data_IF_898836103654
#
_entry.id   IF_898836103654
#
_cell.length_a   1.000
_cell.length_b   1.000
_cell.length_c   1.000
_cell.angle_alpha   90.00
_cell.angle_beta   90.00
_cell.angle_gamma   90.00
#
_symmetry.space_group_name_H-M   'P 1'
#
loop_
_entity.id
_entity.type
_entity.pdbx_description
1 polymer ?
2 non-polymer ?
3 non-polymer ?
4 water ?
#
# COMPACT_ATOMS: atom_id res chain seq x y z
N UNK A 20 -4.68 -16.29 6.30
CA UNK A 20 -4.40 -15.40 5.16
C UNK A 20 -3.07 -15.83 4.49
N UNK A 21 -3.15 -16.91 3.73
CA UNK A 21 -2.00 -17.41 3.09
C UNK A 21 -2.16 -17.53 1.58
N UNK A 22 -3.37 -17.45 1.02
CA UNK A 22 -3.47 -17.42 -0.42
C UNK A 22 -4.27 -16.24 -0.95
N UNK A 23 -3.97 -15.84 -2.14
CA UNK A 23 -4.63 -14.76 -2.82
C UNK A 23 -5.55 -15.28 -3.92
N UNK A 24 -6.81 -14.84 -3.91
CA UNK A 24 -7.80 -15.17 -4.90
C UNK A 24 -8.21 -13.95 -5.67
N UNK A 25 -8.75 -14.13 -6.87
CA UNK A 25 -9.37 -13.01 -7.59
C UNK A 25 -10.54 -12.44 -6.78
N UNK A 26 -10.55 -11.14 -6.52
CA UNK A 26 -11.59 -10.53 -5.74
C UNK A 26 -12.95 -10.63 -6.42
N UNK A 27 -12.96 -10.64 -7.74
CA UNK A 27 -14.22 -10.63 -8.46
C UNK A 27 -14.89 -11.99 -8.56
N UNK A 28 -14.15 -13.08 -8.43
CA UNK A 28 -14.78 -14.39 -8.67
C UNK A 28 -14.27 -15.48 -7.77
N UNK A 29 -13.11 -15.33 -7.10
CA UNK A 29 -12.60 -16.42 -6.32
C UNK A 29 -11.54 -17.35 -6.86
N UNK A 30 -11.24 -17.23 -8.15
CA UNK A 30 -10.16 -17.95 -8.75
C UNK A 30 -8.87 -17.90 -7.91
N UNK A 31 -8.23 -19.03 -7.70
CA UNK A 31 -6.94 -19.14 -6.97
C UNK A 31 -5.85 -18.52 -7.87
N UNK A 32 -5.11 -17.55 -7.34
CA UNK A 32 -4.14 -16.79 -8.12
C UNK A 32 -2.69 -16.92 -7.58
N UNK A 33 -2.47 -16.64 -6.29
CA UNK A 33 -1.09 -16.75 -5.76
C UNK A 33 -1.09 -16.97 -4.26
N UNK A 34 0.08 -16.84 -3.63
CA UNK A 34 0.26 -17.21 -2.21
C UNK A 34 1.16 -16.12 -1.61
N UNK A 35 0.99 -15.84 -0.33
CA UNK A 35 1.84 -14.91 0.34
C UNK A 35 3.34 -15.39 0.30
N UNK A 36 3.50 -16.70 0.36
CA UNK A 36 4.82 -17.32 0.31
C UNK A 36 5.56 -17.08 -0.97
N UNK A 37 4.84 -16.66 -2.02
CA UNK A 37 5.44 -16.45 -3.33
C UNK A 37 5.69 -14.97 -3.62
N UNK A 38 5.50 -14.13 -2.63
CA UNK A 38 5.88 -12.71 -2.75
C UNK A 38 7.37 -12.56 -2.99
N UNK A 39 7.71 -11.58 -3.83
CA UNK A 39 9.07 -11.41 -4.34
C UNK A 39 9.49 -9.96 -4.16
N UNK A 40 10.46 -9.70 -3.28
CA UNK A 40 10.99 -8.33 -3.10
C UNK A 40 11.93 -7.84 -4.23
N UNK A 41 11.34 -7.31 -5.32
CA UNK A 41 12.07 -6.72 -6.45
C UNK A 41 12.60 -5.35 -6.04
N UNK A 42 13.90 -5.13 -6.16
CA UNK A 42 14.50 -3.87 -5.77
C UNK A 42 14.38 -3.53 -4.29
N UNK A 43 14.12 -4.53 -3.44
CA UNK A 43 14.03 -4.31 -1.99
C UNK A 43 12.64 -4.33 -1.37
N UNK A 44 11.60 -4.20 -2.17
CA UNK A 44 10.21 -4.21 -1.65
C UNK A 44 9.39 -5.11 -2.54
N UNK A 45 8.43 -5.85 -1.97
CA UNK A 45 7.51 -6.59 -2.83
C UNK A 45 6.45 -5.60 -3.41
N UNK A 46 6.33 -4.39 -2.86
CA UNK A 46 5.32 -3.42 -3.32
C UNK A 46 5.92 -2.28 -4.15
N UNK A 47 5.28 -1.98 -5.28
CA UNK A 47 5.71 -0.89 -6.17
C UNK A 47 4.52 -0.09 -6.62
N UNK A 48 4.55 1.24 -6.49
CA UNK A 48 3.41 2.04 -6.94
C UNK A 48 3.76 2.78 -8.22
N UNK A 49 2.90 2.69 -9.22
CA UNK A 49 3.26 3.03 -10.58
C UNK A 49 2.04 3.65 -11.24
N UNK A 50 2.25 4.42 -12.29
CA UNK A 50 1.14 4.86 -13.12
C UNK A 50 1.38 4.51 -14.55
N UNK A 51 0.31 4.19 -15.22
CA UNK A 51 0.37 4.04 -16.68
C UNK A 51 0.20 5.37 -17.47
N UNK A 52 0.36 5.32 -18.82
CA UNK A 52 0.21 6.52 -19.61
C UNK A 52 -1.17 7.20 -19.52
N UNK A 53 -2.19 6.48 -19.11
CA UNK A 53 -3.49 7.08 -18.83
C UNK A 53 -3.62 7.66 -17.42
N UNK A 54 -2.53 7.72 -16.65
CA UNK A 54 -2.53 8.26 -15.29
C UNK A 54 -3.13 7.40 -14.18
N UNK A 55 -3.50 6.18 -14.48
CA UNK A 55 -4.05 5.29 -13.46
C UNK A 55 -2.94 4.83 -12.56
N UNK A 56 -3.16 4.93 -11.25
CA UNK A 56 -2.19 4.48 -10.27
C UNK A 56 -2.49 3.05 -9.91
N UNK A 57 -1.46 2.22 -9.80
CA UNK A 57 -1.61 0.82 -9.39
C UNK A 57 -0.66 0.53 -8.23
N UNK A 58 -1.11 -0.19 -7.20
CA UNK A 58 -0.24 -0.64 -6.13
C UNK A 58 0.06 -2.07 -6.51
N UNK A 59 1.26 -2.32 -7.02
CA UNK A 59 1.63 -3.59 -7.61
C UNK A 59 2.42 -4.36 -6.53
N UNK A 60 2.03 -5.62 -6.35
CA UNK A 60 2.77 -6.57 -5.53
C UNK A 60 3.44 -7.55 -6.53
N UNK A 61 4.76 -7.75 -6.33
CA UNK A 61 5.51 -8.66 -7.17
C UNK A 61 5.47 -10.08 -6.55
N UNK A 62 5.20 -11.04 -7.41
CA UNK A 62 5.13 -12.47 -7.04
C UNK A 62 6.06 -13.24 -7.96
N UNK A 63 6.82 -14.18 -7.38
CA UNK A 63 7.56 -15.06 -8.21
C UNK A 63 6.76 -15.97 -9.11
N UNK A 64 5.57 -16.33 -8.62
CA UNK A 64 4.72 -17.30 -9.22
C UNK A 64 3.27 -16.93 -9.06
N UNK A 65 2.44 -17.32 -10.01
CA UNK A 65 0.99 -17.16 -9.96
C UNK A 65 0.40 -18.21 -10.86
N UNK A 66 -0.87 -18.46 -10.68
CA UNK A 66 -1.62 -19.44 -11.42
C UNK A 66 -3.02 -18.85 -11.65
N UNK A 67 -3.78 -19.54 -12.47
CA UNK A 67 -5.19 -19.17 -12.74
C UNK A 67 -5.39 -17.90 -13.53
N UNK A 68 -4.33 -17.43 -14.16
CA UNK A 68 -4.37 -16.25 -15.01
C UNK A 68 -4.47 -16.68 -16.44
N UNK A 69 -4.74 -15.72 -17.30
CA UNK A 69 -4.61 -15.89 -18.74
C UNK A 69 -3.82 -14.72 -19.27
N UNK A 70 -2.69 -15.04 -19.94
CA UNK A 70 -1.74 -14.02 -20.43
C UNK A 70 -2.12 -13.68 -21.83
N UNK A 71 -2.27 -12.39 -22.12
CA UNK A 71 -2.85 -11.95 -23.36
C UNK A 71 -1.82 -11.37 -24.33
N UNK A 72 -1.82 -11.88 -25.57
CA UNK A 72 -0.97 -11.36 -26.62
C UNK A 72 0.47 -11.71 -26.38
N UNK A 73 1.35 -10.92 -26.96
CA UNK A 73 2.76 -11.18 -26.90
C UNK A 73 3.40 -10.04 -26.08
N UNK A 74 4.60 -10.26 -25.55
CA UNK A 74 5.20 -9.21 -24.72
C UNK A 74 5.53 -7.90 -25.38
N UNK A 75 5.57 -6.83 -24.58
CA UNK A 75 5.90 -5.52 -25.05
C UNK A 75 6.83 -4.88 -24.02
N UNK A 76 7.84 -4.17 -24.46
CA UNK A 76 8.72 -3.39 -23.59
C UNK A 76 8.24 -1.94 -23.37
N UNK A 77 7.21 -1.52 -24.10
CA UNK A 77 6.81 -0.10 -24.14
C UNK A 77 6.36 0.36 -22.76
N UNK A 78 7.00 1.38 -22.23
CA UNK A 78 6.59 1.97 -20.93
C UNK A 78 6.73 1.00 -19.75
N UNK A 79 7.51 -0.07 -19.92
CA UNK A 79 7.68 -1.03 -18.85
C UNK A 79 8.16 -0.37 -17.55
N UNK A 80 7.49 -0.73 -16.45
CA UNK A 80 7.83 -0.24 -15.10
C UNK A 80 9.06 -0.89 -14.48
N UNK A 81 9.56 -1.98 -15.07
CA UNK A 81 10.67 -2.73 -14.50
C UNK A 81 11.75 -2.88 -15.56
N UNK A 82 12.92 -2.37 -15.28
CA UNK A 82 13.94 -2.18 -16.28
C UNK A 82 14.36 -3.53 -16.79
N UNK A 83 14.45 -3.65 -18.11
CA UNK A 83 14.82 -4.93 -18.76
C UNK A 83 13.74 -5.95 -18.99
N UNK A 84 12.53 -5.70 -18.51
CA UNK A 84 11.40 -6.63 -18.64
C UNK A 84 10.38 -6.15 -19.60
N UNK A 85 9.85 -7.11 -20.35
CA UNK A 85 8.75 -6.92 -21.22
C UNK A 85 7.49 -7.50 -20.58
N UNK A 86 6.36 -6.87 -20.85
CA UNK A 86 5.10 -7.21 -20.19
C UNK A 86 4.04 -7.77 -21.08
N UNK A 87 3.23 -8.65 -20.48
CA UNK A 87 1.98 -9.14 -21.07
C UNK A 87 0.91 -8.93 -20.03
N UNK A 88 -0.23 -8.46 -20.48
CA UNK A 88 -1.46 -8.31 -19.64
C UNK A 88 -1.85 -9.70 -19.09
N UNK A 89 -2.09 -9.76 -17.77
CA UNK A 89 -2.55 -10.95 -17.10
C UNK A 89 -4.00 -10.74 -16.63
N UNK A 90 -4.92 -11.49 -17.23
CA UNK A 90 -6.31 -11.48 -16.79
C UNK A 90 -6.55 -12.65 -15.85
N UNK A 91 -7.50 -12.49 -14.93
CA UNK A 91 -8.06 -13.66 -14.28
C UNK A 91 -8.51 -14.64 -15.39
N UNK A 92 -8.07 -15.90 -15.29
CA UNK A 92 -8.44 -16.94 -16.24
C UNK A 92 -9.88 -17.33 -16.19
N UNK A 93 -10.52 -17.07 -15.07
CA UNK A 93 -11.90 -17.45 -14.86
C UNK A 93 -12.84 -16.32 -15.33
N UNK A 94 -12.70 -15.12 -14.78
CA UNK A 94 -13.66 -14.06 -15.01
C UNK A 94 -13.20 -12.96 -15.97
N UNK A 95 -11.92 -12.92 -16.29
CA UNK A 95 -11.39 -11.92 -17.23
C UNK A 95 -11.04 -10.59 -16.62
N UNK A 96 -11.17 -10.44 -15.32
CA UNK A 96 -10.71 -9.27 -14.58
C UNK A 96 -9.22 -9.01 -14.78
N UNK A 97 -8.86 -7.73 -15.06
CA UNK A 97 -7.44 -7.42 -15.20
C UNK A 97 -6.75 -7.42 -13.87
N UNK A 98 -5.92 -8.43 -13.59
CA UNK A 98 -5.24 -8.62 -12.35
C UNK A 98 -3.81 -8.12 -12.29
N UNK A 99 -3.21 -7.87 -13.44
CA UNK A 99 -1.86 -7.43 -13.47
C UNK A 99 -1.16 -7.74 -14.79
N UNK A 100 0.12 -8.03 -14.66
CA UNK A 100 1.01 -8.28 -15.80
C UNK A 100 2.00 -9.40 -15.46
N UNK A 101 2.38 -10.17 -16.48
CA UNK A 101 3.50 -11.06 -16.43
C UNK A 101 4.69 -10.37 -17.12
N UNK A 102 5.80 -10.39 -16.44
CA UNK A 102 7.06 -9.83 -16.92
C UNK A 102 8.02 -10.94 -17.33
N UNK A 103 8.67 -10.73 -18.47
CA UNK A 103 9.66 -11.66 -18.95
C UNK A 103 10.77 -10.93 -19.69
N UNK A 104 11.74 -11.70 -20.17
CA UNK A 104 12.81 -11.14 -20.95
C UNK A 104 13.93 -10.44 -20.22
N UNK A 105 13.88 -10.45 -18.88
CA UNK A 105 14.86 -9.78 -18.08
C UNK A 105 15.83 -10.73 -17.44
N UNK A 106 16.32 -10.34 -16.26
CA UNK A 106 17.48 -11.04 -15.62
C UNK A 106 17.28 -11.06 -14.09
N UNK A 107 17.41 -12.26 -13.50
CA UNK A 107 17.49 -12.45 -12.04
C UNK A 107 16.32 -11.72 -11.31
N UNK A 108 15.07 -12.18 -11.49
CA UNK A 108 14.69 -13.34 -12.28
C UNK A 108 14.44 -13.03 -13.75
N UNK A 109 14.41 -14.06 -14.59
CA UNK A 109 14.00 -13.81 -15.99
C UNK A 109 12.56 -13.38 -16.07
N UNK A 110 11.72 -13.93 -15.19
CA UNK A 110 10.30 -13.65 -15.24
C UNK A 110 9.69 -13.46 -13.84
N UNK A 111 8.56 -12.74 -13.79
CA UNK A 111 7.79 -12.65 -12.50
C UNK A 111 6.41 -12.09 -12.82
N UNK A 112 5.52 -11.95 -11.79
CA UNK A 112 4.22 -11.38 -11.96
C UNK A 112 4.11 -10.10 -11.12
N UNK A 113 3.52 -9.09 -11.71
CA UNK A 113 3.19 -7.90 -10.97
C UNK A 113 1.68 -7.81 -10.91
N UNK A 114 1.14 -8.03 -9.72
CA UNK A 114 -0.29 -8.11 -9.56
C UNK A 114 -0.83 -6.93 -8.78
N UNK A 115 -2.04 -6.50 -9.17
CA UNK A 115 -2.63 -5.28 -8.58
C UNK A 115 -3.28 -5.67 -7.23
N UNK A 116 -2.72 -5.16 -6.13
CA UNK A 116 -3.08 -5.62 -4.80
C UNK A 116 -4.56 -5.57 -4.49
N UNK A 117 -5.22 -4.47 -4.85
CA UNK A 117 -6.62 -4.34 -4.46
C UNK A 117 -7.54 -5.13 -5.37
N UNK A 118 -7.03 -5.89 -6.33
CA UNK A 118 -7.87 -6.75 -7.13
C UNK A 118 -7.84 -8.20 -6.62
N UNK A 119 -7.09 -8.48 -5.57
CA UNK A 119 -7.00 -9.79 -4.98
C UNK A 119 -7.68 -9.76 -3.62
N UNK A 120 -8.07 -10.93 -3.16
CA UNK A 120 -8.55 -11.14 -1.79
C UNK A 120 -7.69 -12.17 -1.10
N UNK A 121 -7.25 -11.88 0.12
CA UNK A 121 -6.36 -12.77 0.86
C UNK A 121 -7.14 -13.62 1.86
N UNK A 122 -6.76 -14.90 2.03
CA UNK A 122 -7.50 -15.72 2.95
C UNK A 122 -6.86 -17.11 3.13
N UNK A 123 -7.58 -17.97 3.79
CA UNK A 123 -6.96 -19.23 4.22
C UNK A 123 -6.66 -20.19 3.04
N UNK A 124 -5.62 -21.00 3.16
CA UNK A 124 -5.23 -21.90 2.06
C UNK A 124 -6.27 -23.02 1.89
N UNK A 125 -6.36 -23.55 0.67
CA UNK A 125 -7.27 -24.67 0.36
C UNK A 125 -6.47 -25.98 0.38
N UNK B 20 -10.63 15.89 10.86
CA UNK B 20 -11.83 15.76 11.75
C UNK B 20 -12.98 15.03 11.04
N UNK B 21 -12.74 13.82 10.56
CA UNK B 21 -13.88 13.02 10.13
C UNK B 21 -14.02 11.72 10.95
N UNK B 22 -15.26 11.26 11.03
CA UNK B 22 -15.58 10.09 11.80
C UNK B 22 -16.32 9.07 10.93
N UNK B 23 -16.32 7.84 11.40
CA UNK B 23 -17.03 6.76 10.77
C UNK B 23 -18.18 6.37 11.64
N UNK B 24 -19.38 6.43 11.07
CA UNK B 24 -20.61 6.06 11.79
C UNK B 24 -21.12 4.75 11.23
N UNK B 25 -21.89 4.02 12.04
CA UNK B 25 -22.63 2.90 11.55
C UNK B 25 -23.60 3.37 10.45
N UNK B 26 -23.52 2.75 9.28
CA UNK B 26 -24.34 3.16 8.18
C UNK B 26 -25.82 2.92 8.43
N UNK B 27 -26.13 1.90 9.24
CA UNK B 27 -27.53 1.56 9.51
C UNK B 27 -28.20 2.48 10.52
N UNK B 28 -27.53 2.89 11.59
CA UNK B 28 -28.21 3.70 12.64
C UNK B 28 -27.53 5.03 12.99
N UNK B 29 -26.32 5.25 12.50
CA UNK B 29 -25.68 6.55 12.72
C UNK B 29 -24.75 6.64 13.90
N UNK B 30 -24.70 5.59 14.71
CA UNK B 30 -23.83 5.65 15.88
C UNK B 30 -22.42 5.86 15.51
N UNK B 31 -21.74 6.74 16.23
CA UNK B 31 -20.30 6.97 16.01
C UNK B 31 -19.52 5.70 16.40
N UNK B 32 -18.64 5.22 15.52
CA UNK B 32 -17.87 4.01 15.78
C UNK B 32 -16.34 4.23 15.82
N UNK B 33 -15.79 4.96 14.86
CA UNK B 33 -14.36 5.17 14.86
C UNK B 33 -14.02 6.47 14.12
N UNK B 34 -12.74 6.82 14.10
CA UNK B 34 -12.28 8.09 13.59
C UNK B 34 -11.22 7.82 12.56
N UNK B 35 -11.14 8.71 11.57
CA UNK B 35 -10.07 8.64 10.63
C UNK B 35 -8.69 8.71 11.26
N UNK B 36 -8.58 9.47 12.33
CA UNK B 36 -7.31 9.64 13.07
C UNK B 36 -6.77 8.29 13.55
N UNK B 37 -7.66 7.32 13.70
CA UNK B 37 -7.32 5.98 14.27
C UNK B 37 -7.03 4.94 13.22
N UNK B 38 -7.03 5.32 11.92
CA UNK B 38 -6.69 4.36 10.90
C UNK B 38 -5.31 3.79 11.19
N UNK B 39 -5.19 2.50 10.97
CA UNK B 39 -3.99 1.73 11.35
C UNK B 39 -3.48 0.91 10.14
N UNK B 40 -2.36 1.32 9.54
CA UNK B 40 -1.83 0.52 8.44
C UNK B 40 -1.18 -0.84 8.86
N UNK B 41 -1.97 -1.84 9.23
CA UNK B 41 -1.48 -3.21 9.50
C UNK B 41 -0.91 -3.84 8.27
N UNK B 42 0.32 -4.34 8.36
CA UNK B 42 0.96 -4.95 7.19
C UNK B 42 1.29 -3.97 6.07
N UNK B 43 1.30 -2.67 6.39
CA UNK B 43 1.56 -1.63 5.40
C UNK B 43 0.33 -1.00 4.75
N UNK B 44 -0.86 -1.44 5.12
CA UNK B 44 -2.07 -0.87 4.48
C UNK B 44 -3.19 -0.88 5.46
N UNK B 45 -3.98 0.18 5.51
CA UNK B 45 -5.18 0.13 6.34
C UNK B 45 -6.33 -0.67 5.68
N UNK B 46 -6.31 -0.83 4.36
CA UNK B 46 -7.30 -1.65 3.65
C UNK B 46 -6.77 -3.07 3.39
N UNK B 47 -7.60 -4.04 3.72
CA UNK B 47 -7.40 -5.45 3.50
C UNK B 47 -8.65 -6.05 2.90
N UNK B 48 -8.51 -6.56 1.68
CA UNK B 48 -9.52 -7.38 1.04
C UNK B 48 -9.24 -8.82 1.37
N UNK B 49 -10.22 -9.44 1.99
CA UNK B 49 -10.02 -10.77 2.59
C UNK B 49 -11.19 -11.70 2.31
N UNK B 50 -10.97 -13.00 2.45
CA UNK B 50 -12.08 -13.95 2.33
C UNK B 50 -12.05 -14.91 3.53
N UNK B 51 -13.23 -15.25 4.01
CA UNK B 51 -13.33 -16.21 5.16
C UNK B 51 -13.37 -17.66 4.65
N UNK B 52 -13.42 -18.67 5.57
CA UNK B 52 -13.42 -20.02 5.13
C UNK B 52 -14.65 -20.44 4.32
N UNK B 53 -15.75 -19.72 4.51
CA UNK B 53 -17.00 -19.97 3.77
C UNK B 53 -16.97 -19.24 2.39
N UNK B 54 -15.88 -18.55 2.11
CA UNK B 54 -15.68 -17.90 0.81
C UNK B 54 -16.33 -16.54 0.72
N UNK B 55 -16.81 -15.98 1.80
CA UNK B 55 -17.34 -14.63 1.76
C UNK B 55 -16.21 -13.60 1.71
N UNK B 56 -16.33 -12.59 0.82
CA UNK B 56 -15.28 -11.60 0.64
C UNK B 56 -15.65 -10.31 1.32
N UNK B 57 -14.73 -9.74 2.09
CA UNK B 57 -14.89 -8.48 2.82
C UNK B 57 -13.76 -7.54 2.53
N UNK B 58 -14.09 -6.24 2.50
CA UNK B 58 -13.09 -5.21 2.42
C UNK B 58 -13.05 -4.55 3.78
N UNK B 59 -11.95 -4.78 4.50
CA UNK B 59 -11.82 -4.38 5.92
C UNK B 59 -10.86 -3.22 5.98
N UNK B 60 -11.20 -2.23 6.79
CA UNK B 60 -10.27 -1.17 7.19
C UNK B 60 -9.89 -1.30 8.66
N UNK B 61 -8.58 -1.19 8.93
CA UNK B 61 -8.07 -1.38 10.29
C UNK B 61 -8.06 -0.06 11.04
N UNK B 62 -8.56 -0.11 12.27
CA UNK B 62 -8.52 1.05 13.17
C UNK B 62 -7.95 0.62 14.54
N UNK B 63 -7.25 1.52 15.17
CA UNK B 63 -6.58 1.26 16.45
C UNK B 63 -7.55 1.11 17.59
N UNK B 64 -8.63 1.88 17.53
CA UNK B 64 -9.69 1.97 18.57
C UNK B 64 -11.03 2.03 17.86
N UNK B 65 -12.08 1.76 18.60
CA UNK B 65 -13.46 2.00 18.16
C UNK B 65 -14.28 2.13 19.39
N UNK B 66 -15.51 2.56 19.22
CA UNK B 66 -16.44 2.68 20.32
C UNK B 66 -17.81 2.34 19.79
N UNK B 67 -18.75 2.03 20.67
CA UNK B 67 -20.11 1.89 20.23
C UNK B 67 -20.40 0.49 19.70
N UNK B 68 -19.42 -0.42 19.75
CA UNK B 68 -19.63 -1.76 19.29
C UNK B 68 -19.99 -2.69 20.46
N UNK B 69 -20.39 -3.91 20.11
CA UNK B 69 -20.60 -5.01 21.05
C UNK B 69 -19.95 -6.23 20.48
N UNK B 70 -18.96 -6.77 21.19
CA UNK B 70 -18.21 -7.92 20.77
C UNK B 70 -18.88 -9.16 21.31
N UNK B 71 -19.02 -10.18 20.45
CA UNK B 71 -19.80 -11.36 20.77
C UNK B 71 -18.93 -12.62 20.77
N UNK B 72 -19.04 -13.43 21.79
CA UNK B 72 -18.34 -14.73 21.79
C UNK B 72 -16.93 -14.63 22.37
N UNK B 73 -16.28 -15.76 22.55
CA UNK B 73 -14.91 -15.76 23.07
C UNK B 73 -14.00 -15.57 21.85
N UNK B 74 -12.81 -15.01 22.07
CA UNK B 74 -11.91 -14.85 20.92
C UNK B 74 -11.51 -16.18 20.29
N UNK B 75 -11.24 -16.18 18.99
CA UNK B 75 -10.83 -17.37 18.28
C UNK B 75 -9.55 -17.08 17.52
N UNK B 76 -8.64 -18.06 17.47
CA UNK B 76 -7.49 -17.95 16.58
C UNK B 76 -7.67 -18.55 15.19
N UNK B 77 -8.79 -19.22 14.97
CA UNK B 77 -8.99 -19.98 13.71
C UNK B 77 -9.07 -19.09 12.49
N UNK B 78 -8.20 -19.35 11.53
CA UNK B 78 -8.16 -18.67 10.24
C UNK B 78 -8.11 -17.15 10.38
N UNK B 79 -7.53 -16.65 11.47
CA UNK B 79 -7.37 -15.20 11.63
C UNK B 79 -6.69 -14.59 10.44
N UNK B 80 -7.23 -13.47 9.96
CA UNK B 80 -6.60 -12.71 8.90
C UNK B 80 -5.30 -12.01 9.34
N UNK B 81 -5.06 -11.91 10.64
CA UNK B 81 -3.89 -11.19 11.12
C UNK B 81 -3.10 -12.09 12.02
N UNK B 82 -1.96 -12.57 11.52
CA UNK B 82 -1.12 -13.56 12.23
C UNK B 82 -0.76 -13.02 13.60
N UNK B 83 -0.99 -13.86 14.60
CA UNK B 83 -0.70 -13.56 15.97
C UNK B 83 -1.83 -12.89 16.74
N UNK B 84 -2.98 -12.72 16.09
CA UNK B 84 -4.16 -12.19 16.73
C UNK B 84 -5.34 -13.15 16.72
N UNK B 85 -6.13 -13.09 17.79
CA UNK B 85 -7.43 -13.78 17.86
C UNK B 85 -8.50 -12.76 17.56
N UNK B 86 -9.61 -13.23 17.04
CA UNK B 86 -10.71 -12.37 16.64
C UNK B 86 -12.02 -12.66 17.33
N UNK B 87 -12.81 -11.60 17.41
CA UNK B 87 -14.17 -11.66 17.97
C UNK B 87 -15.04 -10.81 17.07
N UNK B 88 -16.21 -11.31 16.75
CA UNK B 88 -17.17 -10.59 15.93
C UNK B 88 -17.62 -9.30 16.61
N UNK B 89 -17.73 -8.24 15.84
CA UNK B 89 -18.15 -6.91 16.38
C UNK B 89 -19.45 -6.49 15.73
N UNK B 90 -20.46 -6.29 16.54
CA UNK B 90 -21.75 -5.72 16.06
C UNK B 90 -21.85 -4.27 16.49
N UNK B 91 -22.60 -3.47 15.76
CA UNK B 91 -23.03 -2.19 16.31
C UNK B 91 -23.83 -2.46 17.58
N UNK B 92 -23.44 -1.78 18.67
CA UNK B 92 -24.11 -1.93 19.96
C UNK B 92 -25.51 -1.38 19.98
N UNK B 93 -25.80 -0.44 19.09
CA UNK B 93 -27.06 0.21 19.06
C UNK B 93 -28.08 -0.53 18.20
N UNK B 94 -27.69 -0.93 17.00
CA UNK B 94 -28.67 -1.57 16.05
C UNK B 94 -28.35 -3.02 15.68
N UNK B 95 -27.19 -3.55 16.07
CA UNK B 95 -26.87 -4.96 15.78
C UNK B 95 -26.24 -5.26 14.43
N UNK B 96 -26.06 -4.25 13.57
CA UNK B 96 -25.40 -4.46 12.31
C UNK B 96 -24.02 -5.09 12.50
N UNK B 97 -23.64 -6.05 11.66
CA UNK B 97 -22.28 -6.63 11.73
C UNK B 97 -21.26 -5.70 11.13
N UNK B 98 -20.38 -5.09 11.93
CA UNK B 98 -19.51 -4.09 11.42
C UNK B 98 -18.10 -4.55 11.22
N UNK B 99 -17.73 -5.67 11.82
CA UNK B 99 -16.39 -6.22 11.61
C UNK B 99 -15.97 -7.15 12.72
N UNK B 100 -14.71 -7.01 13.12
CA UNK B 100 -14.10 -7.88 14.12
C UNK B 100 -13.13 -7.10 14.97
N UNK B 101 -12.97 -7.52 16.20
CA UNK B 101 -11.92 -7.07 17.08
C UNK B 101 -10.81 -8.08 17.13
N UNK B 102 -9.57 -7.61 17.18
CA UNK B 102 -8.40 -8.45 17.17
C UNK B 102 -7.67 -8.22 18.47
N UNK B 103 -7.21 -9.29 19.10
CA UNK B 103 -6.43 -9.14 20.34
C UNK B 103 -5.32 -10.16 20.41
N UNK B 104 -4.39 -9.85 21.28
CA UNK B 104 -3.42 -10.88 21.74
C UNK B 104 -2.06 -10.71 21.14
N UNK B 105 -1.89 -9.79 20.21
CA UNK B 105 -0.55 -9.56 19.62
C UNK B 105 0.25 -8.64 20.54
N UNK B 106 1.38 -8.17 20.03
CA UNK B 106 2.07 -7.06 20.62
C UNK B 106 2.14 -5.96 19.58
N UNK B 107 2.00 -4.71 20.00
CA UNK B 107 2.22 -3.59 19.10
C UNK B 107 1.47 -3.64 17.76
N UNK B 108 0.07 -3.47 17.70
CA UNK B 108 -0.60 -3.20 18.98
C UNK B 108 -1.28 -4.41 19.58
N UNK B 109 -1.59 -4.40 20.86
CA UNK B 109 -2.20 -5.59 21.44
C UNK B 109 -3.63 -5.76 20.96
N UNK B 110 -4.31 -4.66 20.60
CA UNK B 110 -5.77 -4.57 20.27
C UNK B 110 -5.94 -3.74 19.00
N UNK B 111 -6.82 -4.13 18.11
CA UNK B 111 -7.26 -3.27 17.00
C UNK B 111 -8.54 -3.83 16.42
N UNK B 112 -9.15 -3.08 15.53
CA UNK B 112 -10.37 -3.47 14.90
C UNK B 112 -10.20 -3.55 13.38
N UNK B 113 -10.83 -4.55 12.78
CA UNK B 113 -10.98 -4.65 11.32
C UNK B 113 -12.46 -4.46 10.97
N UNK B 114 -12.79 -3.29 10.48
CA UNK B 114 -14.18 -2.94 10.24
C UNK B 114 -14.51 -2.95 8.75
N UNK B 115 -15.73 -3.35 8.44
CA UNK B 115 -16.16 -3.49 7.08
C UNK B 115 -16.54 -2.11 6.51
N UNK B 116 -15.71 -1.61 5.61
CA UNK B 116 -15.81 -0.25 5.11
C UNK B 116 -17.19 0.10 4.55
N UNK B 117 -17.78 -0.83 3.84
CA UNK B 117 -19.07 -0.62 3.23
C UNK B 117 -20.21 -0.50 4.25
N UNK B 118 -20.00 -0.93 5.49
CA UNK B 118 -20.98 -0.83 6.57
C UNK B 118 -20.84 0.39 7.42
N UNK B 119 -19.91 1.25 7.07
CA UNK B 119 -19.68 2.48 7.77
C UNK B 119 -19.98 3.64 6.83
N UNK B 120 -20.23 4.79 7.43
CA UNK B 120 -20.43 6.01 6.73
C UNK B 120 -19.49 7.07 7.26
N UNK B 121 -18.61 7.59 6.41
CA UNK B 121 -17.68 8.61 6.83
C UNK B 121 -18.31 9.97 6.70
N UNK B 122 -18.07 10.85 7.68
CA UNK B 122 -18.56 12.19 7.64
C UNK B 122 -17.90 13.09 8.67
N UNK B 123 -18.26 14.37 8.65
CA UNK B 123 -17.73 15.27 9.68
C UNK B 123 -18.11 14.92 11.10
N UNK B 124 -17.18 15.23 12.01
CA UNK B 124 -17.31 15.05 13.45
C UNK B 124 -18.43 15.89 14.08
N UNK C 19 8.98 3.66 -18.54
CA UNK C 19 7.75 3.73 -17.69
C UNK C 19 7.98 4.33 -16.31
N UNK C 20 9.23 4.69 -16.00
CA UNK C 20 9.54 5.30 -14.71
C UNK C 20 10.37 6.60 -14.83
N UNK C 21 9.90 7.56 -15.65
CA UNK C 21 10.63 8.82 -15.85
C UNK C 21 10.00 10.05 -15.16
N UNK C 22 8.72 9.98 -14.80
CA UNK C 22 8.09 11.02 -13.96
C UNK C 22 7.79 10.42 -12.61
N UNK C 23 8.05 11.19 -11.55
CA UNK C 23 7.74 10.82 -10.17
C UNK C 23 6.61 11.65 -9.64
N UNK C 24 5.67 10.99 -8.98
CA UNK C 24 4.47 11.66 -8.45
C UNK C 24 4.20 11.23 -7.04
N UNK C 25 3.44 12.03 -6.33
CA UNK C 25 2.95 11.66 -4.99
C UNK C 25 2.15 10.33 -5.05
N UNK C 26 2.52 9.33 -4.23
CA UNK C 26 1.85 8.02 -4.17
C UNK C 26 0.36 8.08 -3.74
N UNK C 27 0.07 9.01 -2.85
CA UNK C 27 -1.27 9.16 -2.28
C UNK C 27 -2.26 9.85 -3.22
N UNK C 28 -1.82 10.86 -3.97
CA UNK C 28 -2.78 11.66 -4.73
C UNK C 28 -2.40 11.89 -6.20
N UNK C 29 -1.14 11.66 -6.56
CA UNK C 29 -0.71 11.71 -7.95
C UNK C 29 -0.06 13.03 -8.37
N UNK C 30 0.04 13.97 -7.43
CA UNK C 30 0.67 15.28 -7.72
C UNK C 30 2.05 15.07 -8.39
N UNK C 31 2.31 15.77 -9.49
CA UNK C 31 3.63 15.73 -10.15
C UNK C 31 4.68 16.38 -9.28
N UNK C 32 5.78 15.65 -9.06
CA UNK C 32 6.83 16.11 -8.19
C UNK C 32 8.20 16.28 -8.89
N UNK C 33 8.71 15.24 -9.54
CA UNK C 33 9.97 15.44 -10.26
C UNK C 33 10.13 14.49 -11.42
N UNK C 34 11.34 14.40 -11.98
CA UNK C 34 11.52 13.59 -13.19
C UNK C 34 12.91 13.03 -13.23
N UNK C 35 13.06 11.93 -13.95
CA UNK C 35 14.33 11.21 -14.00
C UNK C 35 15.46 12.11 -14.50
N UNK C 36 15.14 13.04 -15.39
CA UNK C 36 16.12 14.04 -15.91
C UNK C 36 16.78 14.86 -14.78
N UNK C 37 16.08 15.06 -13.66
CA UNK C 37 16.63 15.87 -12.59
C UNK C 37 17.29 15.02 -11.49
N UNK C 38 17.39 13.71 -11.70
CA UNK C 38 17.98 12.85 -10.68
C UNK C 38 19.48 13.11 -10.53
N UNK C 39 19.97 13.10 -9.30
CA UNK C 39 21.40 13.14 -9.08
C UNK C 39 21.92 11.72 -8.80
N UNK C 40 22.67 11.12 -9.76
CA UNK C 40 23.39 9.85 -9.52
C UNK C 40 24.69 9.97 -8.71
N UNK C 41 24.85 9.05 -7.75
CA UNK C 41 26.10 8.85 -6.98
C UNK C 41 26.66 7.49 -7.36
N UNK C 46 18.50 4.47 -6.16
CA UNK C 46 18.17 5.07 -4.87
C UNK C 46 19.26 4.85 -3.81
N UNK C 47 19.32 5.76 -2.83
CA UNK C 47 20.20 5.65 -1.64
C UNK C 47 19.47 4.99 -0.45
N UNK C 48 20.00 3.85 0.03
CA UNK C 48 19.46 3.15 1.23
C UNK C 48 19.97 3.84 2.51
N UNK C 49 19.07 4.40 3.31
CA UNK C 49 19.44 5.18 4.50
C UNK C 49 18.61 4.70 5.70
N UNK C 50 19.14 4.90 6.90
CA UNK C 50 18.46 4.49 8.13
C UNK C 50 18.12 5.71 8.98
N UNK C 51 16.86 5.84 9.41
CA UNK C 51 16.48 6.94 10.30
C UNK C 51 16.98 6.62 11.71
N UNK C 52 16.99 7.61 12.63
CA UNK C 52 17.61 7.38 13.93
C UNK C 52 17.12 6.10 14.66
N UNK C 53 15.95 5.56 14.27
CA UNK C 53 15.38 4.32 14.87
C UNK C 53 15.69 3.00 14.13
N UNK C 54 16.20 3.08 12.90
CA UNK C 54 16.40 1.90 12.05
C UNK C 54 15.38 1.80 10.91
N UNK C 55 14.33 2.62 10.96
CA UNK C 55 13.36 2.65 9.86
C UNK C 55 14.11 2.86 8.56
N UNK C 56 14.10 1.82 7.71
CA UNK C 56 14.83 1.84 6.44
C UNK C 56 14.14 2.76 5.43
N UNK C 57 14.92 3.65 4.82
CA UNK C 57 14.45 4.53 3.76
C UNK C 57 15.31 4.35 2.51
N UNK C 58 14.67 4.36 1.35
CA UNK C 58 15.37 4.44 0.09
C UNK C 58 14.99 5.82 -0.46
N UNK C 59 16.01 6.64 -0.64
CA UNK C 59 15.84 8.04 -0.97
C UNK C 59 16.38 8.26 -2.38
N UNK C 60 15.66 9.08 -3.14
CA UNK C 60 16.11 9.56 -4.44
C UNK C 60 16.50 11.02 -4.23
N UNK C 61 17.63 11.47 -4.80
CA UNK C 61 17.98 12.89 -4.78
C UNK C 61 17.71 13.52 -6.16
N UNK C 62 17.02 14.66 -6.16
CA UNK C 62 16.67 15.39 -7.39
C UNK C 62 17.24 16.80 -7.26
N UNK C 63 17.76 17.34 -8.35
CA UNK C 63 18.24 18.72 -8.31
C UNK C 63 17.08 19.71 -8.28
N UNK C 64 15.93 19.29 -8.83
CA UNK C 64 14.75 20.15 -8.91
C UNK C 64 13.53 19.36 -8.63
N UNK C 65 12.50 20.07 -8.17
CA UNK C 65 11.21 19.48 -7.92
C UNK C 65 10.13 20.56 -7.93
N UNK C 66 8.89 20.09 -8.01
CA UNK C 66 7.71 20.96 -7.99
C UNK C 66 6.62 20.36 -7.18
N UNK C 67 5.64 21.22 -6.88
CA UNK C 67 4.40 20.73 -6.28
C UNK C 67 4.52 20.35 -4.82
N UNK C 68 5.64 20.71 -4.18
CA UNK C 68 5.79 20.46 -2.75
C UNK C 68 5.42 21.70 -1.98
N UNK C 69 5.31 21.53 -0.68
CA UNK C 69 5.22 22.65 0.20
C UNK C 69 6.29 22.42 1.25
N UNK C 70 7.23 23.35 1.35
CA UNK C 70 8.32 23.22 2.30
C UNK C 70 7.89 23.89 3.61
N UNK C 71 8.04 23.19 4.73
CA UNK C 71 7.53 23.65 6.04
C UNK C 71 8.63 23.83 7.06
N UNK C 72 8.45 24.85 7.92
CA UNK C 72 9.32 25.08 9.08
C UNK C 72 10.74 25.50 8.76
N UNK C 73 11.50 25.77 9.81
CA UNK C 73 12.92 26.09 9.73
C UNK C 73 13.76 24.84 9.39
N UNK C 74 14.92 25.04 8.76
CA UNK C 74 15.79 23.88 8.44
C UNK C 74 16.43 23.27 9.68
N UNK C 75 16.70 21.97 9.64
CA UNK C 75 17.41 21.32 10.74
C UNK C 75 18.68 20.59 10.25
N UNK C 76 19.72 20.58 11.07
CA UNK C 76 20.89 19.73 10.83
C UNK C 76 20.82 18.35 11.49
N UNK C 77 19.77 18.09 12.28
CA UNK C 77 19.70 16.89 13.16
C UNK C 77 19.66 15.57 12.36
N UNK C 78 20.57 14.66 12.72
CA UNK C 78 20.73 13.35 12.03
C UNK C 78 20.60 13.42 10.48
N UNK C 79 21.13 14.49 9.87
CA UNK C 79 21.06 14.63 8.41
C UNK C 79 21.82 13.48 7.74
N UNK C 80 21.20 12.88 6.71
CA UNK C 80 21.80 11.77 5.99
C UNK C 80 22.89 12.23 5.04
N UNK C 81 22.96 13.54 4.76
CA UNK C 81 23.97 14.08 3.84
C UNK C 81 24.82 15.12 4.57
N UNK C 82 26.12 14.87 4.63
CA UNK C 82 27.04 15.69 5.46
C UNK C 82 27.10 17.14 4.97
N UNK C 83 26.98 18.09 5.90
CA UNK C 83 26.98 19.53 5.57
C UNK C 83 25.67 20.06 4.96
N UNK C 84 24.60 19.30 5.10
CA UNK C 84 23.30 19.71 4.61
C UNK C 84 22.30 19.80 5.76
N UNK C 85 21.50 20.86 5.76
CA UNK C 85 20.32 21.01 6.61
C UNK C 85 19.09 20.61 5.81
N UNK C 86 18.10 20.00 6.49
CA UNK C 86 16.87 19.59 5.83
C UNK C 86 15.65 20.39 6.31
N UNK C 87 14.68 20.49 5.41
CA UNK C 87 13.35 21.09 5.66
C UNK C 87 12.31 20.07 5.20
N UNK C 88 11.23 19.91 5.94
CA UNK C 88 10.19 18.92 5.59
C UNK C 88 9.52 19.32 4.30
N UNK C 89 9.41 18.36 3.36
CA UNK C 89 8.69 18.60 2.10
C UNK C 89 7.40 17.78 2.06
N UNK C 90 6.28 18.50 2.04
CA UNK C 90 5.00 17.85 1.94
C UNK C 90 4.50 17.93 0.53
N UNK C 91 3.70 16.96 0.12
CA UNK C 91 2.93 17.15 -1.12
C UNK C 91 2.02 18.40 -1.01
N UNK C 92 2.07 19.29 -2.01
CA UNK C 92 1.27 20.53 -1.90
C UNK C 92 -0.23 20.29 -2.13
N UNK C 93 -0.51 19.15 -2.72
CA UNK C 93 -1.90 18.80 -3.08
C UNK C 93 -2.65 18.09 -1.94
N UNK C 94 -1.98 17.13 -1.32
CA UNK C 94 -2.64 16.32 -0.28
C UNK C 94 -2.03 16.38 1.09
N UNK C 95 -0.85 17.00 1.20
CA UNK C 95 -0.18 17.08 2.50
C UNK C 95 0.65 15.87 2.90
N UNK C 96 0.67 14.81 2.10
CA UNK C 96 1.61 13.64 2.41
C UNK C 96 3.09 14.03 2.56
N UNK C 97 3.76 13.41 3.53
CA UNK C 97 5.16 13.73 3.73
C UNK C 97 6.00 12.96 2.69
N UNK C 98 6.58 13.67 1.72
CA UNK C 98 7.30 12.97 0.60
C UNK C 98 8.80 12.89 0.78
N UNK C 99 9.33 13.74 1.66
CA UNK C 99 10.78 13.75 1.91
C UNK C 99 11.23 15.10 2.44
N UNK C 100 12.38 15.57 1.94
CA UNK C 100 13.03 16.79 2.47
C UNK C 100 13.73 17.62 1.41
N UNK C 101 13.88 18.90 1.74
CA UNK C 101 14.68 19.81 0.92
C UNK C 101 15.97 20.03 1.66
N UNK C 102 17.09 19.81 0.98
CA UNK C 102 18.41 20.00 1.61
C UNK C 102 19.12 21.25 1.13
N UNK C 103 19.86 21.86 2.04
CA UNK C 103 20.66 23.03 1.66
C UNK C 103 21.82 23.31 2.60
N UNK C 104 22.67 24.25 2.19
CA UNK C 104 23.80 24.71 3.01
C UNK C 104 25.17 24.36 2.44
N UNK C 105 25.20 23.40 1.51
CA UNK C 105 26.47 22.80 1.06
C UNK C 105 27.01 23.33 -0.26
N UNK C 106 27.71 22.46 -0.98
CA UNK C 106 28.37 22.82 -2.24
C UNK C 106 28.38 21.65 -3.21
N UNK C 107 28.16 21.92 -4.49
CA UNK C 107 28.22 20.90 -5.53
C UNK C 107 27.34 19.70 -5.17
N UNK C 108 26.00 19.89 -5.11
CA UNK C 108 25.28 21.15 -5.26
C UNK C 108 24.89 21.78 -3.93
N UNK C 109 24.53 23.05 -3.95
CA UNK C 109 24.17 23.76 -2.75
C UNK C 109 22.84 23.25 -2.19
N UNK C 110 21.92 22.90 -3.08
CA UNK C 110 20.61 22.40 -2.70
C UNK C 110 20.14 21.20 -3.53
N UNK C 111 19.22 20.43 -2.96
CA UNK C 111 18.58 19.34 -3.70
C UNK C 111 17.40 18.85 -2.87
N UNK C 112 16.55 18.03 -3.48
CA UNK C 112 15.47 17.40 -2.77
C UNK C 112 15.85 15.95 -2.56
N UNK C 113 15.61 15.44 -1.35
CA UNK C 113 15.75 14.02 -1.06
C UNK C 113 14.37 13.46 -0.80
N UNK C 114 13.86 12.65 -1.73
CA UNK C 114 12.49 12.15 -1.62
C UNK C 114 12.41 10.64 -1.40
N UNK C 115 11.40 10.25 -0.62
CA UNK C 115 11.27 8.86 -0.15
C UNK C 115 10.63 8.01 -1.22
N UNK C 116 11.34 7.00 -1.70
CA UNK C 116 10.88 6.18 -2.84
C UNK C 116 9.47 5.60 -2.61
N UNK C 117 9.20 5.13 -1.39
CA UNK C 117 7.93 4.45 -1.11
C UNK C 117 6.78 5.44 -0.80
N UNK C 118 7.05 6.75 -0.99
CA UNK C 118 6.01 7.79 -0.95
C UNK C 118 5.68 8.30 -2.34
N UNK C 119 6.31 7.70 -3.35
CA UNK C 119 6.18 8.13 -4.74
C UNK C 119 5.68 6.99 -5.58
N UNK C 120 5.16 7.37 -6.73
CA UNK C 120 4.79 6.47 -7.76
C UNK C 120 5.57 6.94 -8.99
N UNK C 121 5.93 6.03 -9.85
CA UNK C 121 6.66 6.40 -11.02
C UNK C 121 5.85 6.06 -12.28
N UNK C 122 5.93 6.93 -13.29
CA UNK C 122 5.24 6.70 -14.57
C UNK C 122 5.98 7.30 -15.77
N UNK C 123 5.45 7.10 -16.99
CA UNK C 123 6.07 7.59 -18.20
C UNK C 123 5.96 9.09 -18.31
N UNK C 124 6.76 9.67 -19.21
CA UNK C 124 6.82 11.14 -19.36
C UNK C 124 5.47 11.68 -19.82
X LIG D 1 -11.72 -13.54 -11.47
X LIG E 1 5.00 -2.20 -16.94
X LIG E 1 4.00 -1.71 -17.45
X LIG E 1 2.80 -2.56 -17.69
X LIG E 1 1.72 -1.95 -18.55
X LIG E 1 1.56 -0.46 -18.39
X LIG E 1 2.81 0.37 -18.29
X LIG E 1 3.96 -0.37 -17.78
X LIG F 1 -25.82 0.76 14.17
X LIG G 1 -9.85 -12.76 10.92
X LIG G 1 -10.81 -13.42 10.67
X LIG G 1 -12.16 -12.94 11.13
X LIG G 1 -13.32 -13.78 10.63
X LIG G 1 -13.07 -15.18 10.06
X LIG G 1 -11.77 -15.36 9.31
X LIG G 1 -10.71 -14.51 9.90
X LIG H 1 -0.19 14.05 -2.61
X LIG I 1 18.40 13.74 6.34
X LIG I 1 17.53 13.37 7.12
X LIG I 1 16.10 13.81 6.94
X LIG I 1 15.25 13.55 8.18
X LIG I 1 15.50 12.14 8.72
X LIG I 1 16.95 11.95 9.17
X LIG I 1 17.80 12.55 8.16
#
# INVERSE_FOLDING_TARGET
>A
AMPLDAGGQNSTQMVLAPGASIFRCRQCGQTISRRDWLLPMGGDHEHVVFNPAGMIFRVWCFSLAQGLRLIGAPSGEFSWFKGYDWTIALCGQCGSHLGWHYEGGSQPQTFFGLIKDRLAEGPAD
>B
AMPLDAGGQNSTQMVLAPGASIFRCRQCGQTISRRDWLLPMGGDHEHVVFNPAGMIFRVWCFSLAQGLRLIGAPSGEFSWFKGYDWTIALCGQCGSHLGWHYEGGSQPQTFFGLIKDRLAEGPAD
>C
AMPLDAGGQNSTQMVLAPGASIFRCRQCGQTISRRDWLLPMGGDHEHVVFNPAGMIFRVWCFSLAQGLRLIGAPSGEFSWFKGYDWTIALCGQCGSHLGWHYEGGSQPQTFFGLIKDRLAEGPAD
>D hetero
1 ZN ZN
>E hetero
1 V1L O05 C04 C06 C07 C08 C02 N03
>F hetero
1 ZN ZN
>G hetero
1 V1L O05 C04 C06 C07 C08 C02 N03
>H hetero
1 ZN ZN
>I hetero
1 V1L O05 C04 C06 C07 C08 C02 N03
#
